data_IF_872780872132
#
_entry.id   IF_872780872132
#
_cell.length_a   1.000
_cell.length_b   1.000
_cell.length_c   1.000
_cell.angle_alpha   90.00
_cell.angle_beta   90.00
_cell.angle_gamma   90.00
#
_symmetry.space_group_name_H-M   'P 1'
#
loop_
_entity.id
_entity.type
_entity.pdbx_description
1 polymer ?
#
# COMPACT_ATOMS: atom_id res chain seq x y z
N UNK A 1 27.64 -10.45 -4.37
CA UNK A 1 26.93 -9.31 -4.96
C UNK A 1 25.71 -8.67 -4.12
N UNK A 2 25.56 -7.64 -4.11
CA UNK A 2 24.41 -6.87 -2.90
C UNK A 2 23.04 -7.21 -3.86
N UNK A 3 22.09 -7.45 -3.38
CA UNK A 3 20.80 -7.51 -3.26
C UNK A 3 20.51 -6.14 -3.93
N UNK A 4 19.32 -5.87 -4.53
CA UNK A 4 18.65 -4.76 -4.89
C UNK A 4 17.44 -5.05 -4.52
N UNK A 5 16.59 -4.01 -3.82
CA UNK A 5 15.11 -4.12 -3.61
C UNK A 5 14.44 -3.17 -3.83
N UNK A 6 13.00 -3.43 -4.97
CA UNK A 6 12.23 -2.34 -5.24
C UNK A 6 11.46 -1.86 -3.64
N UNK A 7 11.33 -0.49 -3.54
CA UNK A 7 10.46 0.34 -2.03
C UNK A 7 9.89 1.31 -3.03
N UNK A 8 8.37 0.49 -2.76
CA UNK A 8 7.65 1.74 -3.02
C UNK A 8 7.72 2.89 -1.28
N UNK A 9 7.02 3.84 -1.97
CA UNK A 9 6.85 4.71 -0.78
C UNK A 9 5.58 5.64 -0.75
N UNK A 10 4.93 5.64 0.30
CA UNK A 10 3.61 6.32 0.18
C UNK A 10 3.88 7.94 1.21
N UNK A 11 3.28 8.74 0.25
CA UNK A 11 3.47 10.10 0.80
C UNK A 11 2.50 10.56 1.96
N UNK A 12 2.27 11.10 2.64
CA UNK A 12 1.12 11.91 3.46
C UNK A 12 0.09 12.95 2.54
N UNK A 13 1.00 13.81 1.85
CA UNK A 13 0.66 14.19 0.82
C UNK A 13 1.64 14.19 -0.01
N UNK A 14 1.13 14.75 -1.40
CA UNK A 14 1.67 14.95 -2.76
C UNK A 14 2.76 15.51 -2.36
N UNK A 15 4.39 15.08 -3.20
CA UNK A 15 5.53 15.72 -3.19
C UNK A 15 5.31 16.85 -3.95
N UNK A 16 6.04 18.20 -4.32
CA UNK A 16 6.27 19.12 -4.23
C UNK A 16 7.18 18.46 -5.79
N UNK A 17 7.85 19.71 -6.72
CA UNK A 17 8.29 19.57 -7.38
C UNK A 17 9.98 19.67 -7.18
N UNK A 18 9.86 20.35 -5.78
CA UNK A 18 11.38 20.98 -5.35
C UNK A 18 11.47 19.70 -4.36
N UNK A 19 10.81 19.09 -3.36
CA UNK A 19 11.14 18.27 -2.65
C UNK A 19 11.33 16.64 -3.52
N UNK A 20 11.21 16.53 -4.19
CA UNK A 20 10.94 15.45 -5.41
C UNK A 20 12.26 15.78 -6.21
N UNK A 21 12.71 16.62 -6.88
CA UNK A 21 14.19 17.37 -6.98
C UNK A 21 15.06 16.83 -6.48
N UNK A 22 15.32 17.29 -5.21
CA UNK A 22 15.58 17.36 -3.79
C UNK A 22 16.25 15.86 -3.31
N UNK A 23 15.20 15.13 -3.36
CA UNK A 23 15.13 13.80 -2.82
C UNK A 23 16.18 12.66 -4.58
N UNK A 24 15.33 12.87 -5.69
CA UNK A 24 16.77 12.59 -6.75
C UNK A 24 18.04 12.81 -6.34
N UNK A 25 18.39 14.07 -5.65
CA UNK A 25 19.78 14.18 -5.35
C UNK A 25 20.57 13.16 -4.65
N UNK A 26 19.92 12.26 -3.82
CA UNK A 26 20.25 11.54 -3.07
C UNK A 26 19.85 9.75 -3.22
N UNK A 27 18.63 9.37 -4.25
CA UNK A 27 17.95 8.51 -4.19
C UNK A 27 17.36 8.40 -5.83
N UNK A 28 17.75 7.71 -6.81
CA UNK A 28 17.30 7.76 -8.00
C UNK A 28 15.59 7.39 -7.78
N UNK A 29 14.92 8.00 -8.20
CA UNK A 29 13.40 7.52 -7.88
C UNK A 29 12.41 8.39 -8.92
N UNK A 30 11.34 7.39 -9.42
CA UNK A 30 10.21 7.30 -10.00
C UNK A 30 9.14 8.06 -9.08
N UNK A 31 8.38 8.66 -9.47
CA UNK A 31 6.83 9.32 -8.68
C UNK A 31 5.56 8.97 -9.88
N UNK A 32 4.69 8.48 -9.21
CA UNK A 32 3.21 8.57 -9.71
C UNK A 32 2.72 9.53 -10.31
N UNK A 33 1.93 9.97 -10.82
CA UNK A 33 0.77 10.80 -11.30
C UNK A 33 0.85 12.24 -10.44
N UNK A 34 0.25 11.47 -9.72
CA UNK A 34 -0.15 12.11 -8.36
C UNK A 34 1.06 12.94 -7.45
N UNK A 35 2.46 12.68 -7.61
CA UNK A 35 3.35 12.57 -6.34
C UNK A 35 3.35 11.74 -4.84
N UNK A 36 2.13 11.11 -4.94
CA UNK A 36 1.77 10.90 -3.65
C UNK A 36 2.68 9.12 -3.57
N UNK A 37 2.90 9.01 -4.21
CA UNK A 37 3.10 7.26 -4.45
C UNK A 37 4.80 7.42 -5.11
N UNK A 38 5.75 6.50 -4.55
CA UNK A 38 7.45 6.52 -5.23
C UNK A 38 7.76 5.50 -5.67
N UNK A 39 9.01 4.87 -6.67
CA UNK A 39 9.49 4.07 -6.45
C UNK A 39 10.92 4.19 -6.55
N UNK A 40 11.24 3.26 -5.90
CA UNK A 40 13.36 3.57 -6.11
C UNK A 40 13.46 1.86 -5.82
N UNK A 41 14.68 1.54 -6.39
CA UNK A 41 16.02 0.60 -5.99
C UNK A 41 17.01 0.55 -4.94
N UNK A 42 17.05 -0.31 -3.93
CA UNK A 42 18.00 0.27 -2.89
C UNK A 42 18.71 -1.37 -2.76
N UNK A 43 20.16 -0.68 -2.95
CA UNK A 43 20.94 -2.15 -2.78
C UNK A 43 20.72 -1.83 -1.49
N UNK A 44 20.61 -3.50 -1.07
CA UNK A 44 21.29 -3.64 0.61
C UNK A 44 21.27 -5.27 1.00
N UNK A 45 22.23 -5.66 1.67
CA UNK A 45 22.03 -7.03 2.72
C UNK A 45 20.77 -7.68 2.24
N UNK A 46 19.38 -7.05 2.99
CA UNK A 46 18.67 -7.74 3.55
C UNK A 46 17.26 -6.43 2.87
N UNK A 47 16.18 -6.35 2.91
CA UNK A 47 15.27 -6.01 2.68
C UNK A 47 14.66 -4.29 3.81
N UNK A 48 14.56 -5.34 4.84
CA UNK A 48 14.58 -4.13 5.99
C UNK A 48 16.25 -3.36 6.21
N UNK A 49 17.01 -3.60 5.97
CA UNK A 49 18.20 -2.51 5.86
C UNK A 49 17.97 -1.86 4.82
N UNK A 50 17.26 -2.21 3.81
CA UNK A 50 17.02 -1.44 2.74
C UNK A 50 15.89 0.03 2.65
N UNK A 51 14.71 -0.44 3.90
CA UNK A 51 13.86 0.56 4.22
C UNK A 51 14.40 1.32 5.16
N UNK A 52 15.27 0.61 6.21
CA UNK A 52 16.27 1.82 7.48
C UNK A 52 17.16 2.46 6.32
N UNK A 53 17.68 2.37 5.55
CA UNK A 53 18.58 3.25 4.88
C UNK A 53 18.30 4.25 3.95
N UNK A 54 16.35 3.84 3.43
CA UNK A 54 15.80 4.81 2.78
C UNK A 54 15.37 5.53 3.28
N UNK A 55 14.43 5.11 4.18
CA UNK A 55 13.51 6.17 5.59
C UNK A 55 15.19 7.54 6.17
N UNK A 56 16.15 7.01 6.26
CA UNK A 56 17.07 7.57 7.06
C UNK A 56 17.73 8.87 6.12
N UNK A 57 18.19 8.27 4.47
CA UNK A 57 18.33 9.18 3.10
C UNK A 57 17.17 10.51 2.74
N UNK A 58 16.15 10.04 3.07
CA UNK A 58 14.75 10.94 2.49
C UNK A 58 14.13 11.17 3.95
N UNK A 59 14.18 11.19 5.00
CA UNK A 59 13.49 11.52 6.04
C UNK A 59 14.24 12.98 6.80
N UNK A 60 13.10 13.71 6.04
CA UNK A 60 13.30 15.23 6.21
C UNK A 60 13.63 15.69 4.73
N UNK A 61 13.13 14.78 3.65
CA UNK A 61 13.42 15.80 2.21
C UNK A 61 11.69 15.14 1.75
N UNK A 62 11.41 14.26 2.26
CA UNK A 62 9.98 14.20 1.79
C UNK A 62 9.12 13.91 2.81
N UNK A 63 7.89 13.62 2.74
CA UNK A 63 6.83 13.57 3.70
C UNK A 63 5.96 12.17 3.68
N UNK A 64 7.36 11.50 3.94
CA UNK A 64 6.75 9.45 3.75
C UNK A 64 6.44 9.14 5.44
N UNK A 65 5.03 8.35 4.61
CA UNK A 65 4.34 8.18 5.52
C UNK A 65 4.81 6.64 5.59
N UNK A 66 4.77 5.78 4.59
CA UNK A 66 4.75 4.28 4.73
C UNK A 66 6.26 3.85 3.47
N UNK A 67 7.16 3.01 4.14
CA UNK A 67 7.66 2.09 3.15
C UNK A 67 7.33 0.86 2.84
N UNK A 68 7.08 0.05 1.62
CA UNK A 68 7.11 -1.03 1.76
C UNK A 68 7.63 -1.93 0.35
N UNK A 69 8.33 -3.11 1.04
CA UNK A 69 8.62 -3.63 0.05
C UNK A 69 7.54 -3.60 -1.33
N UNK A 70 8.18 -3.91 -2.80
CA UNK A 70 7.08 -3.63 -3.77
C UNK A 70 6.80 -5.25 -4.34
N UNK A 71 8.06 -6.02 -3.83
CA UNK A 71 7.31 -7.39 -4.13
C UNK A 71 7.46 -7.83 -2.98
N UNK A 72 6.33 -9.13 -2.98
CA UNK A 72 6.59 -10.06 -1.67
C UNK A 72 7.56 -11.13 -1.61
N UNK A 73 8.15 -11.87 0.06
CA UNK A 73 8.99 -12.50 0.00
C UNK A 73 8.92 -13.76 -0.69
N UNK A 74 9.25 -14.83 0.13
CA UNK A 74 8.88 -16.31 -0.53
C UNK A 74 7.99 -17.08 0.10
N UNK A 75 7.64 -16.36 1.23
CA UNK A 75 6.05 -16.39 2.11
C UNK A 75 5.03 -15.87 1.56
N UNK A 76 5.18 -14.92 0.45
CA UNK A 76 3.58 -14.16 0.38
C UNK A 76 3.94 -12.49 0.98
N UNK A 77 4.78 -12.67 2.17
CA UNK A 77 4.76 -10.77 2.70
C UNK A 77 5.56 -10.16 1.88
N UNK A 78 4.64 -8.93 2.27
CA UNK A 78 6.07 -7.36 2.48
C UNK A 78 6.34 -6.81 3.47
N UNK A 79 7.34 -6.33 3.61
CA UNK A 79 7.70 -5.49 4.83
C UNK A 79 7.25 -4.04 4.62
N UNK A 80 6.91 -4.06 5.96
CA UNK A 80 6.18 -2.67 6.12
C UNK A 80 7.49 -1.74 6.79
N UNK A 81 7.79 -0.28 6.69
CA UNK A 81 8.41 0.54 7.59
C UNK A 81 7.08 1.97 7.77
N UNK A 82 6.79 1.68 9.20
CA UNK A 82 5.64 2.59 9.05
C UNK A 82 6.49 3.78 10.03
N UNK A 83 5.74 5.46 10.11
CA UNK A 83 6.24 5.92 11.24
C UNK A 83 5.26 5.80 12.26
N UNK A 84 5.22 5.82 13.08
CA UNK A 84 4.52 5.60 14.58
C UNK A 84 4.59 6.76 15.20
N UNK A 85 3.56 7.53 15.49
CA UNK A 85 3.47 8.39 16.84
C UNK A 85 3.78 8.29 18.24
N UNK A 86 4.62 8.09 19.16
CA UNK A 86 4.84 8.54 20.15
C UNK A 86 3.92 7.62 21.01
N UNK A 87 2.58 8.53 21.36
CA UNK A 87 1.71 7.90 21.94
C UNK A 87 0.87 6.71 21.07
N UNK A 88 0.88 5.96 19.96
CA UNK A 88 0.85 4.70 19.70
C UNK A 88 1.78 3.88 19.44
N UNK A 89 2.86 4.10 19.63
CA UNK A 89 4.27 3.28 19.91
C UNK A 89 3.69 2.75 21.48
N UNK A 90 3.69 3.80 22.28
CA UNK A 90 3.58 3.31 23.80
C UNK A 90 2.58 2.14 23.63
N UNK A 91 1.08 2.42 23.00
CA UNK A 91 0.06 1.65 23.32
C UNK A 91 0.10 0.33 22.82
N UNK A 92 0.86 -0.06 21.60
CA UNK A 92 1.92 -1.11 20.97
C UNK A 92 2.42 -2.10 21.72
N UNK A 93 3.17 -1.07 22.46
CA UNK A 93 4.24 -2.01 23.52
C UNK A 93 3.46 -2.61 24.72
N UNK A 94 2.67 -1.63 24.98
CA UNK A 94 1.88 -2.25 26.37
C UNK A 94 0.74 -3.04 26.13
N UNK A 95 -0.15 -3.41 25.08
CA UNK A 95 -0.32 -4.03 24.49
C UNK A 95 -0.02 -5.19 24.22
N UNK A 96 1.37 -5.79 23.54
CA UNK A 96 1.89 -6.47 23.06
C UNK A 96 2.47 -7.30 24.07
N UNK A 97 2.90 -6.51 25.48
CA UNK A 97 3.23 -6.92 26.39
C UNK A 97 2.13 -7.31 27.81
N UNK A 98 1.16 -6.95 27.31
CA UNK A 98 0.01 -7.40 27.97
C UNK A 98 -0.43 -8.88 27.47
N UNK A 99 0.11 -9.14 26.28
CA UNK A 99 -0.24 -10.63 25.68
C UNK A 99 1.34 -10.99 25.49
N UNK A 100 2.09 -10.56 26.05
CA UNK A 100 3.63 -11.35 26.42
C UNK A 100 3.40 -12.01 24.77
N UNK A 101 3.75 -10.74 23.91
CA UNK A 101 4.09 -11.08 22.63
C UNK A 101 5.58 -9.68 22.30
N UNK A 102 6.13 -10.19 21.23
CA UNK A 102 6.43 -8.61 20.68
C UNK A 102 6.15 -7.32 20.07
N UNK A 103 5.93 -6.52 20.30
CA UNK A 103 5.60 -5.41 19.62
C UNK A 103 5.17 -5.88 18.03
N UNK A 104 6.14 -6.19 17.54
CA UNK A 104 6.11 -6.40 15.86
C UNK A 104 5.12 -7.58 15.78
N UNK A 105 4.99 -8.57 16.09
CA UNK A 105 4.33 -10.17 16.23
C UNK A 105 2.77 -9.26 16.53
N UNK A 106 3.26 -8.71 17.56
CA UNK A 106 1.35 -8.11 18.02
C UNK A 106 0.88 -7.12 16.69
N UNK A 107 1.57 -6.25 16.43
CA UNK A 107 1.16 -5.47 14.87
C UNK A 107 0.74 -6.73 13.85
N UNK A 108 1.81 -7.44 13.42
CA UNK A 108 1.29 -8.24 12.54
C UNK A 108 0.14 -8.95 12.32
N UNK A 109 0.10 -9.32 14.17
CA UNK A 109 -1.37 -10.36 13.99
C UNK A 109 -2.47 -9.21 13.95
N UNK A 110 -2.60 -8.14 14.55
CA UNK A 110 -3.55 -7.25 14.38
C UNK A 110 -3.96 -6.65 13.40
N UNK A 111 -2.83 -6.35 12.23
CA UNK A 111 -2.98 -6.04 11.01
C UNK A 111 -3.60 -6.97 9.78
N UNK A 112 -2.94 -8.03 9.64
CA UNK A 112 -3.80 -8.82 9.37
C UNK A 112 -4.92 -9.46 9.58
N UNK A 113 -5.10 -9.31 10.72
CA UNK A 113 -6.76 -9.62 10.83
C UNK A 113 -7.74 -8.77 10.91
N UNK A 114 -7.34 -7.04 10.98
CA UNK A 114 -7.94 -6.04 10.57
C UNK A 114 -8.38 -6.21 8.63
N UNK A 115 -7.30 -6.44 8.04
CA UNK A 115 -7.47 -6.51 6.80
C UNK A 115 -8.00 -7.46 6.23
N UNK A 116 -7.90 -8.79 6.70
CA UNK A 116 -9.00 -9.65 6.60
C UNK A 116 -10.70 -9.61 7.17
N UNK A 117 -10.58 -9.23 8.03
CA UNK A 117 -12.13 -8.89 8.29
C UNK A 117 -12.47 -7.81 7.55
N UNK A 118 -11.99 -6.41 6.82
CA UNK A 118 -12.15 -5.37 5.93
C UNK A 118 -12.85 -6.49 4.92
N UNK A 119 -11.64 -6.94 4.23
CA UNK A 119 -11.93 -7.77 2.96
C UNK A 119 -13.16 -8.71 2.82
N UNK A 120 -13.63 -9.48 4.25
CA UNK A 120 -14.71 -10.30 4.75
C UNK A 120 -16.01 -8.79 4.40
N UNK A 121 -16.06 -7.83 4.91
CA UNK A 121 -17.26 -7.02 5.25
C UNK A 121 -16.96 -6.22 3.94
N UNK A 122 -16.08 -5.80 3.40
CA UNK A 122 -16.64 -5.89 1.54
C UNK A 122 -17.28 -6.60 1.05
N UNK A 123 -16.83 -7.99 0.76
CA UNK A 123 -17.35 -9.03 0.16
C UNK A 123 -19.03 -9.04 0.59
N UNK A 124 -19.50 -9.14 2.32
CA UNK A 124 -20.82 -9.39 2.53
C UNK A 124 -21.39 -7.80 1.88
N UNK A 125 -20.71 -6.74 2.02
CA UNK A 125 -21.76 -5.32 1.42
C UNK A 125 -21.99 -5.71 0.00
N UNK A 126 -20.97 -6.48 -0.41
CA UNK A 126 -21.23 -6.52 -2.26
C UNK A 126 -22.13 -8.02 -2.39
N UNK A 127 -22.26 -8.55 -1.57
CA UNK A 127 -23.16 -9.95 -2.09
C UNK A 127 -24.74 -9.51 -1.56
N UNK A 128 -24.72 -8.43 -0.39
CA UNK A 128 -25.83 -7.67 0.06
C UNK A 128 -26.58 -6.88 -1.10
N UNK A 129 -26.21 -6.20 -1.59
CA UNK A 129 -25.92 -5.05 -2.54
C UNK A 129 -26.74 -6.34 -4.28
N UNK A 130 -25.80 -7.10 -4.49
CA UNK A 130 -26.23 -7.73 -5.31
C UNK A 130 -27.59 -8.55 -5.28
N UNK A 131 -27.83 -9.17 -3.83
CA UNK A 131 -29.22 -9.19 -3.62
C UNK A 131 -29.90 -8.76 -3.57
N UNK A 132 -30.19 -7.20 -3.21
CA UNK A 132 -31.16 -6.33 -3.34
C UNK A 132 -31.67 -6.35 -4.66
N UNK A 133 -30.09 -6.11 -5.69
CA UNK A 133 -30.61 -5.95 -6.96
C UNK A 133 -31.58 -7.16 -7.76
N UNK A 134 -31.40 -8.23 -7.69
CA UNK A 134 -31.82 -9.62 -7.66
C UNK A 134 -33.43 -10.00 -7.19
N UNK A 135 -33.75 -8.85 -6.60
CA UNK A 135 -35.48 -8.54 -5.56
C UNK A 135 -35.64 -7.87 -7.24
N UNK A 136 -34.90 -6.97 -7.79
CA UNK A 136 -35.73 -5.95 -8.80
C UNK A 136 -35.42 -6.57 -10.11
N UNK A 137 -34.85 -7.02 -10.47
CA UNK A 137 -34.17 -7.40 -11.51
C UNK A 137 -33.42 -8.90 -11.65
N UNK A 138 -33.81 -9.59 -13.03
CA UNK A 138 -33.55 -11.05 -12.95
C UNK A 138 -31.87 -10.73 -13.47
N UNK A 139 -30.97 -12.36 -12.92
CA UNK A 139 -29.95 -12.32 -13.16
C UNK A 139 -28.83 -12.13 -14.38
N UNK A 140 -30.04 -12.32 -15.26
CA UNK A 140 -29.61 -11.80 -17.41
C UNK A 140 -29.40 -10.88 -16.95
N UNK A 141 -30.38 -9.84 -17.08
CA UNK A 141 -30.28 -8.00 -16.82
C UNK A 141 -29.53 -7.40 -15.59
N UNK A 142 -29.04 -8.01 -15.01
CA UNK A 142 -27.77 -7.48 -14.19
C UNK A 142 -26.99 -8.08 -14.87
N UNK A 143 -26.33 -9.01 -15.66
CA UNK A 143 -25.09 -9.75 -16.06
C UNK A 143 -24.91 -9.05 -17.99
N UNK A 144 -26.39 -8.99 -18.28
CA UNK A 144 -25.99 -7.77 -19.22
C UNK A 144 -25.96 -6.83 -19.32
N UNK A 145 -26.26 -5.77 -18.38
CA UNK A 145 -25.82 -4.60 -17.86
C UNK A 145 -24.03 -4.31 -16.98
N UNK A 146 -23.90 -5.18 -16.69
CA UNK A 146 -22.14 -5.71 -15.92
C UNK A 146 -21.65 -5.45 -17.34
N UNK A 147 -22.08 -6.65 -17.82
CA UNK A 147 -20.79 -6.26 -19.51
C UNK A 147 -21.04 -5.08 -20.27
N UNK A 148 -22.25 -4.70 -20.42
CA UNK A 148 -22.60 -3.10 -20.93
C UNK A 148 -21.57 -2.49 -20.71
N UNK A 149 -21.29 -2.09 -19.54
CA UNK A 149 -20.73 -1.26 -18.47
C UNK A 149 -19.33 -1.56 -18.59
N UNK A 150 -18.81 -2.83 -18.70
CA UNK A 150 -17.24 -3.29 -18.63
C UNK A 150 -16.86 -3.32 -20.23
N UNK A 151 -17.84 -3.17 -21.06
CA UNK A 151 -17.10 -2.82 -22.13
C UNK A 151 -17.20 -1.27 -22.60
N UNK A 152 -18.04 -0.41 -22.60
CA UNK A 152 -17.78 0.55 -22.12
C UNK A 152 -16.63 1.46 -21.97
N UNK A 153 -16.39 1.02 -20.51
CA UNK A 153 -15.04 1.51 -19.76
C UNK A 153 -13.71 0.98 -20.34
N UNK A 154 -13.92 -0.01 -21.01
CA UNK A 154 -12.49 -0.29 -21.87
C UNK A 154 -12.52 0.67 -23.26
N UNK A 155 -13.53 0.94 -23.80
CA UNK A 155 -13.55 2.01 -24.69
C UNK A 155 -12.82 2.82 -24.39
N UNK A 156 -13.62 3.86 -23.50
CA UNK A 156 -13.25 4.95 -22.91
C UNK A 156 -11.38 4.92 -22.29
N UNK A 157 -10.64 3.74 -22.61
CA UNK A 157 -9.47 3.64 -21.58
C UNK A 157 -8.59 3.90 -22.55
N UNK A 158 -8.89 3.45 -23.80
CA UNK A 158 -7.83 3.51 -24.92
C UNK A 158 -7.35 4.63 -25.19
N UNK A 159 -6.26 5.28 -25.20
CA UNK A 159 -5.61 6.04 -25.58
C UNK A 159 -5.20 6.47 -27.12
N UNK A 160 -5.85 7.62 -27.48
CA UNK A 160 -5.44 7.64 -28.91
C UNK A 160 -3.86 8.09 -28.82
N UNK A 161 -3.34 7.41 -29.17
CA UNK A 161 -1.65 6.79 -30.09
C UNK A 161 -1.72 8.54 -30.68
N UNK A 162 0.13 9.12 -30.40
CA UNK A 162 -0.13 10.05 -31.43
C UNK A 162 0.59 9.14 -32.78
#
# INVERSE_FOLDING_TARGET
MTPHHAIEITLTRPATTRELHRARRTVPLAANADHTRLLVVQPAKNPGRALRVLRHQLGGRLPIDILTTHYPDEHGQILLNVALSTTAHRTIRKSAAAQGQRPRDFLRERLTAAVAQSEQERARRLIAQLQDLLVEYTAEELLTCAASTLLSAHRSRSPSAP
#
